data_IF_345425213569
#
_entry.id   IF_345425213569
#
_cell.length_a   1.000
_cell.length_b   1.000
_cell.length_c   1.000
_cell.angle_alpha   90.00
_cell.angle_beta   90.00
_cell.angle_gamma   90.00
#
_symmetry.space_group_name_H-M   'P 1'
#
loop_
_entity.id
_entity.type
_entity.pdbx_description
1 polymer ?
#
# COMPACT_ATOMS: atom_id res chain seq x y z
N UNK A 1 -2.26 21.94 31.09
CA UNK A 1 -1.66 22.63 32.48
C UNK A 1 -1.82 22.37 33.10
N UNK A 2 -0.18 22.39 33.90
CA UNK A 2 0.19 21.52 35.14
C UNK A 2 -0.49 22.17 36.15
N UNK A 3 -1.48 20.94 37.07
CA UNK A 3 -2.21 21.19 38.27
C UNK A 3 -1.09 21.46 39.55
N UNK A 4 -0.92 22.66 39.65
CA UNK A 4 -0.28 23.27 40.89
C UNK A 4 -1.22 22.93 41.86
N UNK A 5 -0.99 21.56 42.66
CA UNK A 5 -1.98 21.19 43.82
C UNK A 5 -1.14 21.35 44.87
N UNK A 6 -1.78 22.44 45.88
CA UNK A 6 -0.73 23.21 46.98
C UNK A 6 -0.93 21.96 47.99
N UNK A 7 0.49 21.64 48.51
CA UNK A 7 0.60 20.98 49.23
C UNK A 7 -0.38 21.15 51.23
N UNK A 8 -0.78 20.49 50.99
CA UNK A 8 -2.30 20.28 51.79
C UNK A 8 -1.79 20.79 53.74
N UNK A 9 -0.29 20.45 53.87
CA UNK A 9 0.13 20.27 55.51
C UNK A 9 0.37 21.19 56.10
N UNK A 10 0.44 22.46 54.82
CA UNK A 10 0.59 24.57 55.54
C UNK A 10 -0.56 25.10 55.70
N UNK A 11 -1.89 24.71 55.25
CA UNK A 11 -3.01 25.45 55.08
C UNK A 11 -3.41 26.23 56.14
N UNK A 12 -4.25 27.59 56.21
CA UNK A 12 -4.93 27.71 57.35
C UNK A 12 -6.26 27.47 57.21
N UNK A 13 -7.29 27.57 58.43
CA UNK A 13 -8.74 26.86 58.12
C UNK A 13 -8.96 27.88 56.94
N UNK A 14 -8.90 29.35 56.76
CA UNK A 14 -9.91 30.29 56.28
C UNK A 14 -9.24 30.05 54.84
N UNK A 15 -7.73 29.56 54.27
CA UNK A 15 -7.02 28.96 52.79
C UNK A 15 -8.27 27.74 52.70
N UNK A 16 -8.01 26.68 53.27
CA UNK A 16 -9.19 25.52 53.38
C UNK A 16 -10.55 25.30 52.79
N UNK A 17 -11.12 26.53 53.59
CA UNK A 17 -12.33 26.69 53.32
C UNK A 17 -12.59 28.09 51.95
N UNK A 18 -11.87 28.56 51.51
CA UNK A 18 -12.00 29.21 50.15
C UNK A 18 -11.46 28.17 49.21
N UNK A 19 -10.41 27.08 49.30
CA UNK A 19 -10.44 26.33 48.38
C UNK A 19 -11.58 24.91 48.20
N UNK A 20 -11.72 25.11 49.52
CA UNK A 20 -12.95 24.24 49.46
C UNK A 20 -14.43 24.70 48.20
N UNK A 21 -14.60 26.13 48.84
CA UNK A 21 -15.47 26.60 47.88
C UNK A 21 -15.02 26.36 46.51
N UNK A 22 -14.07 27.43 46.01
CA UNK A 22 -13.19 26.94 44.92
C UNK A 22 -13.84 25.89 43.86
N UNK A 23 -13.26 24.64 44.64
CA UNK A 23 -13.09 23.34 44.03
C UNK A 23 -14.88 22.86 43.91
N UNK A 24 -16.01 23.19 44.89
CA UNK A 24 -17.12 23.19 44.39
C UNK A 24 -17.39 23.76 43.13
N UNK A 25 -17.31 24.90 42.76
CA UNK A 25 -17.51 25.92 42.11
C UNK A 25 -17.18 25.39 40.51
N UNK A 26 -15.89 24.35 40.62
CA UNK A 26 -15.17 23.31 39.52
C UNK A 26 -16.09 21.98 39.09
N UNK A 27 -16.85 21.81 40.26
CA UNK A 27 -17.38 20.66 40.18
C UNK A 27 -18.52 20.62 39.25
N UNK A 28 -19.30 21.90 40.26
CA UNK A 28 -20.50 22.30 39.47
C UNK A 28 -20.61 22.99 38.16
N UNK A 29 -19.22 22.95 37.59
CA UNK A 29 -19.22 23.72 36.50
C UNK A 29 -18.98 22.51 35.36
N UNK A 30 -18.22 21.43 35.90
CA UNK A 30 -17.50 20.66 35.10
C UNK A 30 -19.13 19.41 34.91
N UNK A 31 -19.41 19.19 35.94
CA UNK A 31 -21.24 18.65 35.42
C UNK A 31 -22.12 19.44 34.71
N UNK A 32 -22.37 21.15 34.80
CA UNK A 32 -22.92 21.32 33.76
C UNK A 32 -22.08 21.04 32.07
N UNK A 33 -20.99 21.18 31.89
CA UNK A 33 -20.48 20.46 30.85
C UNK A 33 -20.75 19.46 30.07
N UNK A 34 -20.85 18.58 31.47
CA UNK A 34 -20.76 17.19 31.03
C UNK A 34 -22.35 17.31 30.37
N UNK A 35 -23.84 17.69 31.42
CA UNK A 35 -25.15 17.91 30.66
C UNK A 35 -25.38 18.08 29.86
N UNK A 36 -24.29 19.00 29.08
CA UNK A 36 -24.45 19.69 27.68
C UNK A 36 -23.66 18.52 26.54
N UNK A 37 -22.62 17.83 27.49
CA UNK A 37 -22.52 16.70 25.93
C UNK A 37 -23.01 15.12 26.47
N UNK A 38 -23.88 15.34 27.24
CA UNK A 38 -24.68 13.91 27.05
C UNK A 38 -25.69 13.85 25.99
N UNK A 39 -26.11 15.07 25.67
CA UNK A 39 -27.55 14.99 24.24
C UNK A 39 -26.93 14.68 23.46
N UNK A 40 -25.82 15.32 23.10
CA UNK A 40 -24.65 15.74 21.87
C UNK A 40 -24.17 13.96 21.74
N UNK A 41 -23.38 13.15 22.26
CA UNK A 41 -23.54 11.92 22.54
C UNK A 41 -24.07 10.98 21.88
N UNK A 42 -25.77 11.39 22.64
CA UNK A 42 -26.73 10.49 22.29
C UNK A 42 -27.01 10.63 20.56
N UNK A 43 -27.42 12.26 20.69
CA UNK A 43 -27.74 12.21 19.17
C UNK A 43 -26.84 11.80 18.03
N UNK A 44 -25.53 11.67 18.27
CA UNK A 44 -24.35 11.03 17.39
C UNK A 44 -24.33 9.85 17.39
N UNK A 45 -24.63 9.05 18.40
CA UNK A 45 -25.23 7.50 18.58
C UNK A 45 -26.06 7.24 17.51
N UNK A 46 -27.66 8.28 17.64
CA UNK A 46 -28.80 8.09 16.75
C UNK A 46 -28.07 7.86 15.24
N UNK A 47 -27.32 9.04 15.30
CA UNK A 47 -27.01 9.55 13.65
C UNK A 47 -26.00 7.87 13.06
N UNK A 48 -25.26 7.40 13.81
CA UNK A 48 -24.64 6.56 13.39
C UNK A 48 -25.54 5.41 13.05
N UNK A 49 -26.66 5.21 14.27
CA UNK A 49 -27.12 3.68 13.77
C UNK A 49 -28.02 3.75 12.80
N UNK A 50 -28.84 5.08 12.83
CA UNK A 50 -29.21 5.46 11.24
C UNK A 50 -28.45 4.73 10.02
N UNK A 51 -26.95 5.54 9.83
CA UNK A 51 -26.13 5.05 8.48
C UNK A 51 -26.35 3.88 9.06
N UNK A 52 -26.18 3.21 9.68
CA UNK A 52 -25.83 1.51 9.71
C UNK A 52 -26.59 0.92 9.30
N UNK A 53 -28.01 1.02 9.65
CA UNK A 53 -29.36 0.36 9.20
C UNK A 53 -29.37 0.64 7.32
N UNK A 54 -29.03 2.14 7.49
CA UNK A 54 -29.06 2.58 5.67
C UNK A 54 -28.33 1.83 5.24
N UNK A 55 -26.68 1.27 5.70
CA UNK A 55 -25.93 0.66 4.75
C UNK A 55 -26.43 -0.56 4.66
N UNK A 56 -27.42 -1.35 5.95
CA UNK A 56 -27.09 -2.72 6.05
C UNK A 56 -28.65 -2.79 4.64
N UNK A 57 -29.71 -1.85 4.60
CA UNK A 57 -30.59 -2.33 3.81
C UNK A 57 -30.27 -1.95 1.98
N UNK A 58 -29.22 -0.86 1.87
CA UNK A 58 -28.76 -0.63 0.52
C UNK A 58 -27.57 -2.02 0.50
N UNK A 59 -27.28 -2.53 1.22
CA UNK A 59 -26.37 -3.92 0.83
C UNK A 59 -27.69 -5.10 0.67
N UNK A 60 -28.45 -5.16 1.15
CA UNK A 60 -29.47 -6.08 0.74
C UNK A 60 -30.23 -6.06 -0.38
N UNK A 61 -30.49 -4.43 -0.59
CA UNK A 61 -30.92 -4.63 -1.69
C UNK A 61 -29.97 -4.52 -3.47
N UNK A 62 -28.83 -4.49 -3.15
CA UNK A 62 -27.80 -4.40 -3.81
C UNK A 62 -26.98 -6.35 -3.84
N UNK A 63 -27.35 -7.01 -3.06
CA UNK A 63 -27.39 -8.68 -3.06
C UNK A 63 -28.49 -8.90 -4.25
N UNK A 64 -30.04 -8.71 -3.51
CA UNK A 64 -30.96 -9.01 -4.65
C UNK A 64 -30.96 -8.34 -6.02
N UNK A 65 -30.59 -7.44 -6.67
CA UNK A 65 -30.01 -7.25 -7.56
C UNK A 65 -28.90 -8.13 -8.68
N UNK A 66 -28.39 -8.48 -7.18
CA UNK A 66 -27.14 -9.20 -8.01
C UNK A 66 -27.43 -10.55 -8.78
N UNK A 67 -28.68 -11.15 -7.51
CA UNK A 67 -29.19 -12.50 -7.88
C UNK A 67 -30.07 -12.69 -9.06
N UNK A 68 -31.08 -11.28 -9.03
CA UNK A 68 -31.94 -10.75 -10.60
C UNK A 68 -31.18 -11.35 -11.49
N UNK A 69 -30.44 -9.89 -11.45
CA UNK A 69 -29.26 -10.15 -12.95
C UNK A 69 -28.33 -11.66 -13.21
N UNK A 70 -27.94 -12.23 -12.26
CA UNK A 70 -27.52 -13.70 -12.40
C UNK A 70 -28.75 -14.61 -12.80
N UNK A 71 -29.64 -14.71 -12.79
CA UNK A 71 -31.36 -15.19 -12.87
C UNK A 71 -31.46 -15.43 -14.32
N UNK A 72 -31.05 -14.01 -14.38
CA UNK A 72 -31.10 -13.09 -16.30
C UNK A 72 -30.68 -14.21 -17.14
N UNK A 73 -28.99 -13.90 -16.43
CA UNK A 73 -28.17 -13.86 -17.49
C UNK A 73 -28.17 -15.80 -17.99
N UNK A 74 -28.81 -16.24 -16.76
CA UNK A 74 -28.81 -18.16 -16.93
C UNK A 74 -29.88 -18.36 -17.55
N UNK A 75 -31.05 -17.67 -17.86
CA UNK A 75 -32.37 -18.00 -18.54
C UNK A 75 -31.63 -17.07 -20.39
N UNK A 76 -31.24 -16.57 -20.24
CA UNK A 76 -30.67 -15.80 -21.78
C UNK A 76 -30.06 -17.12 -22.54
N UNK A 77 -28.59 -17.73 -21.85
CA UNK A 77 -28.24 -18.77 -21.94
C UNK A 77 -28.29 -20.29 -22.39
N UNK A 78 -30.09 -20.50 -21.53
CA UNK A 78 -31.06 -21.73 -21.78
C UNK A 78 -31.64 -21.38 -23.08
N UNK A 79 -31.40 -20.26 -23.50
CA UNK A 79 -32.80 -20.08 -24.52
C UNK A 79 -31.87 -19.94 -25.95
N UNK A 80 -30.62 -19.60 -25.86
CA UNK A 80 -29.57 -19.86 -26.86
C UNK A 80 -29.57 -21.33 -27.44
N UNK A 81 -29.04 -21.77 -25.97
CA UNK A 81 -28.69 -23.46 -26.40
C UNK A 81 -29.68 -24.22 -26.89
N UNK A 82 -31.21 -23.97 -26.83
CA UNK A 82 -32.08 -24.06 -27.25
C UNK A 82 -32.79 -24.01 -29.02
N UNK A 83 -31.70 -23.32 -29.57
CA UNK A 83 -31.70 -22.48 -30.97
C UNK A 83 -30.71 -23.48 -31.92
N UNK A 84 -29.67 -23.94 -31.58
CA UNK A 84 -28.58 -24.21 -32.82
C UNK A 84 -29.37 -25.58 -32.88
N UNK A 85 -30.49 -26.42 -32.38
CA UNK A 85 -30.71 -28.04 -32.74
C UNK A 85 -31.74 -27.61 -34.21
N UNK A 86 -32.09 -27.09 -34.55
CA UNK A 86 -33.30 -26.13 -35.79
C UNK A 86 -32.97 -25.87 -37.15
N UNK A 87 -31.54 -25.67 -37.75
CA UNK A 87 -31.51 -25.72 -38.85
C UNK A 87 -30.04 -26.00 -39.46
N UNK A 88 -30.76 -28.03 -40.24
CA UNK A 88 -30.41 -28.42 -41.07
C UNK A 88 -30.76 -28.70 -42.31
N UNK A 89 -30.97 -27.70 -43.31
CA UNK A 89 -31.64 -27.92 -44.58
C UNK A 89 -31.13 -27.21 -45.41
N UNK A 90 -30.45 -26.80 -46.56
CA UNK A 90 -30.84 -26.06 -47.73
C UNK A 90 -29.93 -25.16 -48.12
N UNK A 91 -28.99 -25.50 -49.31
CA UNK A 91 -28.14 -24.99 -49.79
C UNK A 91 -28.75 -24.00 -51.00
N UNK A 92 -28.22 -23.55 -51.50
CA UNK A 92 -28.69 -22.50 -52.88
C UNK A 92 -27.65 -21.94 -53.34
N UNK A 93 -26.59 -21.62 -54.18
CA UNK A 93 -26.22 -20.50 -54.70
C UNK A 93 -26.63 -18.78 -54.82
N UNK A 94 -25.21 -17.78 -54.83
CA UNK A 94 -25.48 -17.15 -55.64
C UNK A 94 -23.79 -16.02 -55.43
N UNK A 95 -23.08 -16.15 -56.57
CA UNK A 95 -22.19 -15.18 -57.02
C UNK A 95 -22.22 -13.92 -56.69
N UNK A 96 -21.34 -12.71 -56.60
CA UNK A 96 -20.85 -11.61 -56.77
C UNK A 96 -19.70 -10.56 -55.81
N UNK A 97 -18.46 -11.06 -56.14
CA UNK A 97 -17.59 -9.88 -56.94
C UNK A 97 -17.99 -8.50 -56.12
N UNK A 98 -17.03 -7.83 -55.30
CA UNK A 98 -15.72 -6.69 -55.23
C UNK A 98 -15.34 -6.29 -54.27
N UNK A 99 -13.61 -6.08 -53.69
CA UNK A 99 -12.62 -5.08 -53.62
C UNK A 99 -13.00 -4.23 -52.22
N UNK A 100 -12.11 -4.35 -51.40
CA UNK A 100 -10.92 -3.26 -51.87
C UNK A 100 -10.00 -3.74 -50.70
N UNK A 101 -8.39 -3.64 -51.04
CA UNK A 101 -7.65 -3.91 -50.67
C UNK A 101 -7.31 -2.33 -49.55
N UNK A 102 -6.53 -2.41 -48.61
CA UNK A 102 -5.79 -1.26 -48.20
C UNK A 102 -4.98 -1.83 -46.98
N UNK A 103 -4.01 -2.23 -47.05
CA UNK A 103 -2.95 -2.32 -46.07
C UNK A 103 -2.23 -0.94 -45.48
N UNK A 104 -2.10 -0.73 -44.25
CA UNK A 104 -1.26 0.82 -43.96
C UNK A 104 -0.51 -0.34 -42.75
N UNK A 105 0.43 -0.01 -43.16
CA UNK A 105 2.46 -0.42 -42.26
C UNK A 105 2.47 1.19 -41.40
N UNK A 106 3.37 0.52 -40.27
CA UNK A 106 3.76 1.91 -39.65
C UNK A 106 5.10 2.61 -40.02
N UNK A 107 4.93 4.18 -39.94
CA UNK A 107 5.86 4.65 -40.03
C UNK A 107 7.25 4.47 -38.91
N UNK A 108 8.50 4.44 -39.42
CA UNK A 108 9.54 4.54 -38.49
C UNK A 108 10.13 5.67 -39.10
N UNK A 109 11.25 6.22 -37.83
CA UNK A 109 12.35 7.31 -38.36
C UNK A 109 11.77 8.62 -37.88
N UNK A 110 12.41 9.17 -36.73
CA UNK A 110 13.34 9.81 -36.78
C UNK A 110 14.26 9.55 -35.74
N UNK A 111 15.58 9.59 -36.24
CA UNK A 111 17.15 9.72 -35.92
C UNK A 111 17.17 11.42 -35.48
N UNK A 112 17.64 11.68 -34.10
CA UNK A 112 18.55 12.65 -33.82
C UNK A 112 19.22 12.27 -32.71
N UNK A 113 20.89 12.06 -33.21
CA UNK A 113 21.66 12.07 -32.49
C UNK A 113 21.70 13.46 -31.38
N UNK A 114 22.33 13.33 -30.35
CA UNK A 114 23.02 13.99 -29.46
C UNK A 114 24.18 13.17 -28.52
N UNK A 115 25.37 12.28 -28.56
CA UNK A 115 26.49 12.16 -27.82
C UNK A 115 27.22 13.41 -27.63
N UNK A 116 27.32 14.40 -26.50
CA UNK A 116 28.34 14.91 -25.86
C UNK A 116 28.57 14.61 -24.56
N UNK A 117 30.17 14.51 -24.58
CA UNK A 117 30.53 13.99 -23.33
C UNK A 117 30.85 14.82 -22.40
N UNK A 118 30.70 15.25 -20.85
CA UNK A 118 31.70 15.85 -20.11
C UNK A 118 31.96 14.97 -18.75
N UNK A 119 33.43 14.57 -19.09
CA UNK A 119 34.22 14.11 -17.39
C UNK A 119 34.63 15.44 -16.67
N UNK A 120 35.11 15.27 -15.23
CA UNK A 120 36.12 16.18 -14.61
C UNK A 120 35.01 17.62 -14.11
N UNK A 121 34.58 17.84 -12.97
CA UNK A 121 36.13 16.93 -11.35
C UNK A 121 35.43 17.65 -10.35
N UNK A 122 35.46 16.42 -9.28
CA UNK A 122 36.30 16.81 -8.11
C UNK A 122 36.17 16.06 -6.90
N UNK A 123 36.87 14.71 -6.81
CA UNK A 123 38.19 15.30 -5.74
C UNK A 123 38.04 14.70 -4.02
N UNK A 124 37.90 13.79 -3.81
CA UNK A 124 39.03 13.97 -2.37
C UNK A 124 37.78 14.30 -1.01
N UNK A 125 37.08 13.94 -0.23
CA UNK A 125 37.48 13.76 1.12
C UNK A 125 37.72 12.52 2.12
N UNK A 126 38.29 11.87 1.89
CA UNK A 126 38.65 10.17 2.58
C UNK A 126 39.08 11.43 4.34
N UNK A 127 38.04 10.78 5.38
CA UNK A 127 38.80 10.72 6.67
C UNK A 127 37.95 9.30 7.09
N UNK A 128 39.06 8.63 7.29
CA UNK A 128 39.20 7.55 8.34
C UNK A 128 38.54 7.86 9.57
N UNK A 129 37.72 6.46 9.96
CA UNK A 129 37.84 6.17 11.25
C UNK A 129 37.57 4.92 11.24
N UNK A 130 38.62 3.68 11.35
CA UNK A 130 38.62 2.20 11.91
C UNK A 130 37.99 1.65 13.30
N UNK A 131 37.81 0.35 12.93
CA UNK A 131 37.91 -0.32 14.38
C UNK A 131 36.26 -0.63 15.14
N UNK A 132 36.18 -2.09 15.46
CA UNK A 132 37.12 -2.97 15.34
C UNK A 132 35.76 -4.43 15.31
N UNK A 133 35.92 -5.21 15.02
CA UNK A 133 36.36 -6.75 15.70
C UNK A 133 36.41 -7.68 14.56
N UNK A 134 38.14 -7.96 14.57
CA UNK A 134 38.16 -9.15 13.62
C UNK A 134 38.75 -9.61 14.46
N UNK A 135 38.56 -11.08 15.09
CA UNK A 135 38.92 -12.53 15.49
C UNK A 135 38.32 -13.84 14.31
N UNK A 136 39.33 -14.35 13.40
CA UNK A 136 40.01 -14.86 13.06
C UNK A 136 39.43 -16.63 13.87
N UNK A 137 39.77 -17.91 13.31
CA UNK A 137 40.28 -18.07 12.12
C UNK A 137 40.22 -19.36 11.67
N UNK A 138 39.98 -19.69 9.94
CA UNK A 138 41.06 -21.45 10.01
C UNK A 138 40.39 -21.80 8.87
N UNK A 139 41.66 -21.36 7.51
CA UNK A 139 41.63 -21.74 6.06
C UNK A 139 41.84 -22.87 5.98
N UNK A 140 40.89 -23.40 4.88
CA UNK A 140 41.27 -24.84 4.55
C UNK A 140 41.06 -25.06 3.11
N UNK A 141 41.93 -24.25 2.20
CA UNK A 141 42.05 -24.67 0.84
C UNK A 141 42.19 -25.85 0.30
N UNK A 142 40.90 -26.28 -0.62
CA UNK A 142 40.76 -27.04 -1.26
C UNK A 142 39.71 -28.20 -2.16
N UNK A 143 39.20 -28.26 -3.56
CA UNK A 143 38.47 -28.64 -4.47
C UNK A 143 37.23 -28.81 -4.19
N UNK A 144 36.69 -27.68 -5.59
CA UNK A 144 35.69 -28.30 -6.36
C UNK A 144 34.76 -29.58 -6.07
N UNK A 145 33.48 -28.36 -5.72
CA UNK A 145 32.55 -29.29 -5.33
C UNK A 145 31.09 -28.37 -6.23
N UNK A 146 31.15 -28.79 -7.40
CA UNK A 146 29.54 -28.32 -8.09
C UNK A 146 29.13 -27.12 -7.36
N UNK A 147 29.58 -25.98 -8.57
CA UNK A 147 28.28 -24.64 -9.39
C UNK A 147 26.89 -25.39 -9.25
N UNK A 148 26.27 -25.86 -8.23
CA UNK A 148 24.84 -25.41 -8.10
C UNK A 148 24.16 -24.36 -8.23
N UNK A 149 24.02 -24.11 -9.71
CA UNK A 149 23.28 -23.14 -10.02
C UNK A 149 21.85 -23.20 -8.99
N UNK A 150 21.80 -22.81 -7.90
CA UNK A 150 20.68 -22.63 -7.34
C UNK A 150 19.59 -21.77 -8.22
N UNK A 151 18.94 -22.48 -9.15
CA UNK A 151 17.93 -21.20 -9.65
C UNK A 151 16.81 -20.51 -9.05
N UNK A 152 16.76 -20.94 -7.87
CA UNK A 152 15.48 -20.85 -6.68
C UNK A 152 15.95 -18.77 -7.13
N UNK A 153 14.73 -18.21 -6.43
CA UNK A 153 14.75 -17.09 -6.39
C UNK A 153 14.04 -16.83 -5.04
N UNK A 154 13.70 -16.29 -4.03
CA UNK A 154 13.56 -16.25 -2.57
C UNK A 154 12.67 -14.52 -2.71
N UNK A 155 11.40 -14.74 -2.89
CA UNK A 155 10.81 -13.61 -2.81
C UNK A 155 10.10 -12.79 -1.58
N UNK A 156 10.89 -12.25 -0.83
CA UNK A 156 10.54 -11.85 0.61
C UNK A 156 9.22 -10.73 0.66
N UNK A 157 8.05 -10.89 1.01
CA UNK A 157 7.10 -9.80 1.11
C UNK A 157 6.58 -9.47 2.09
N UNK A 158 6.51 -8.08 2.81
CA UNK A 158 5.86 -7.63 3.92
C UNK A 158 4.94 -6.50 3.63
N UNK A 159 4.20 -6.77 4.68
CA UNK A 159 2.75 -5.89 4.73
C UNK A 159 2.92 -4.83 6.28
N UNK A 160 2.36 -3.88 6.10
CA UNK A 160 2.75 -2.89 6.80
C UNK A 160 2.21 -1.89 7.12
N UNK A 161 1.18 -1.88 7.94
CA UNK A 161 0.26 -1.40 7.97
C UNK A 161 0.48 0.02 8.80
N UNK A 162 -0.23 1.62 8.24
CA UNK A 162 0.62 2.46 8.73
C UNK A 162 -0.21 3.15 9.80
N UNK A 163 0.13 3.65 10.98
CA UNK A 163 -0.21 3.94 12.38
C UNK A 163 -1.08 5.14 11.83
N UNK A 164 -2.59 5.04 12.71
CA UNK A 164 -3.25 6.24 12.73
C UNK A 164 -2.78 7.82 12.30
N UNK A 165 -1.99 8.21 13.31
CA UNK A 165 -1.29 9.31 14.06
C UNK A 165 -0.49 9.66 12.11
N UNK A 166 0.26 8.74 11.40
CA UNK A 166 0.86 8.59 10.61
C UNK A 166 0.40 8.80 9.12
N UNK A 167 -0.96 8.36 9.02
CA UNK A 167 -1.79 8.24 7.80
C UNK A 167 -2.20 10.08 7.23
N UNK A 168 -1.81 10.87 8.12
CA UNK A 168 -2.44 11.76 7.22
C UNK A 168 -0.94 12.34 6.42
N UNK A 169 -1.46 12.42 5.07
CA UNK A 169 0.10 13.09 4.51
C UNK A 169 0.68 11.77 4.11
N UNK A 170 0.26 10.64 4.45
CA UNK A 170 1.50 9.15 4.62
C UNK A 170 1.92 8.86 2.79
N UNK A 171 0.89 9.05 2.03
CA UNK A 171 1.85 9.27 0.45
C UNK A 171 2.24 10.52 0.12
N UNK A 172 2.32 11.48 0.63
CA UNK A 172 2.88 12.78 0.27
C UNK A 172 4.37 12.21 1.15
N UNK A 173 4.30 12.06 2.20
CA UNK A 173 5.62 11.87 3.07
C UNK A 173 6.66 10.82 2.31
N UNK A 174 5.65 9.63 2.16
CA UNK A 174 6.27 7.98 1.57
C UNK A 174 6.86 8.64 0.25
N UNK A 175 6.11 8.82 -0.80
CA UNK A 175 6.44 8.97 -1.98
C UNK A 175 7.23 10.31 -2.25
N UNK A 176 6.90 11.57 -1.47
CA UNK A 176 7.67 13.14 -2.22
C UNK A 176 6.99 13.03 -3.62
N UNK A 177 8.10 14.14 -3.62
CA UNK A 177 7.70 15.17 -5.16
C UNK A 177 8.29 14.33 -6.23
N UNK A 178 7.61 14.39 -6.80
CA UNK A 178 7.70 13.32 -8.11
C UNK A 178 8.00 12.16 -7.90
N UNK A 179 7.71 11.20 -6.96
CA UNK A 179 7.76 9.87 -6.42
C UNK A 179 9.64 9.77 -5.62
N UNK A 180 10.25 11.09 -5.80
CA UNK A 180 11.49 10.87 -5.77
C UNK A 180 12.22 9.83 -4.26
N UNK A 181 11.16 10.61 -3.15
CA UNK A 181 11.20 9.72 -1.89
C UNK A 181 11.19 8.65 -2.24
N UNK A 182 10.39 7.41 -2.67
CA UNK A 182 9.71 6.66 -3.27
C UNK A 182 10.92 5.90 -4.01
N UNK A 183 11.68 6.17 -4.86
CA UNK A 183 12.34 5.57 -5.69
C UNK A 183 13.54 5.89 -5.04
N UNK A 184 14.13 6.55 -4.50
CA UNK A 184 15.26 6.29 -3.39
C UNK A 184 15.42 5.25 -2.58
N UNK A 185 14.74 4.87 -1.86
CA UNK A 185 14.04 3.79 -1.12
C UNK A 185 13.86 2.51 -1.49
N UNK A 186 13.86 2.19 -3.12
CA UNK A 186 13.36 1.08 -3.55
C UNK A 186 14.90 1.18 -4.14
N UNK A 187 15.96 2.15 -4.84
CA UNK A 187 17.14 1.90 -4.96
C UNK A 187 17.96 1.25 -4.12
N UNK A 188 18.06 1.99 -3.28
CA UNK A 188 18.96 2.07 -1.86
C UNK A 188 18.66 0.31 -1.07
N UNK A 189 17.73 0.11 -1.11
CA UNK A 189 17.13 -0.94 -0.55
C UNK A 189 17.05 -2.17 -1.71
N UNK A 190 16.60 -2.19 -2.81
CA UNK A 190 16.65 -3.47 -4.07
C UNK A 190 15.45 -3.79 -3.88
N UNK A 191 14.19 -3.36 -3.47
CA UNK A 191 13.11 -3.89 -3.14
C UNK A 191 12.08 -2.61 -3.68
N UNK A 192 10.78 -3.27 -4.26
CA UNK A 192 9.68 -2.80 -4.78
C UNK A 192 8.46 -2.37 -3.42
N UNK A 193 8.50 -1.12 -3.17
CA UNK A 193 7.52 -0.47 -2.05
C UNK A 193 6.31 -0.26 -3.25
N UNK A 194 4.97 -0.34 -2.67
CA UNK A 194 3.83 -0.46 -2.99
C UNK A 194 2.94 0.47 -1.67
N UNK A 195 2.32 1.65 -2.13
CA UNK A 195 1.38 2.00 -0.79
C UNK A 195 -0.34 1.58 -1.61
N UNK A 196 -1.07 1.00 -0.66
CA UNK A 196 -2.03 0.39 -0.91
C UNK A 196 -3.57 0.30 -0.08
N UNK A 197 -4.73 0.06 -0.35
CA UNK A 197 -5.73 0.55 0.13
C UNK A 197 -6.07 1.60 0.62
N UNK A 198 -6.94 2.18 1.74
CA UNK A 198 -8.38 3.48 1.58
C UNK A 198 -7.28 4.64 1.36
N UNK A 199 -7.60 5.50 0.82
CA UNK A 199 -6.71 6.78 0.58
C UNK A 199 -5.41 6.43 -0.35
N UNK A 200 -4.64 5.39 -0.33
CA UNK A 200 -3.90 5.11 -1.80
C UNK A 200 -3.78 6.49 -2.58
N UNK A 201 -4.96 5.86 -3.10
CA UNK A 201 -5.13 6.68 -4.99
C UNK A 201 -6.03 8.40 -4.77
N UNK A 202 -5.56 9.10 -5.50
CA UNK A 202 -5.91 10.71 -5.38
C UNK A 202 -7.30 10.65 -5.93
N UNK A 203 -8.09 11.02 -5.58
CA UNK A 203 -9.51 11.22 -5.52
C UNK A 203 -9.80 11.08 -7.37
N UNK A 204 -8.95 12.01 -7.83
CA UNK A 204 -9.01 12.42 -9.40
C UNK A 204 -8.86 11.49 -10.10
N UNK A 205 -7.95 10.02 -9.92
CA UNK A 205 -7.62 8.91 -10.75
C UNK A 205 -8.35 7.96 -10.15
N UNK A 206 -9.32 7.99 -8.77
CA UNK A 206 -10.64 7.21 -8.51
C UNK A 206 -12.00 6.93 -9.55
N UNK A 207 -12.15 8.12 -9.86
CA UNK A 207 -13.39 7.95 -11.08
C UNK A 207 -12.71 7.41 -12.50
N UNK A 208 -11.54 7.65 -12.86
CA UNK A 208 -10.89 6.45 -13.92
C UNK A 208 -10.75 5.20 -13.67
N UNK A 209 -10.81 4.52 -12.49
CA UNK A 209 -10.38 2.94 -12.20
C UNK A 209 -11.63 2.75 -11.94
N UNK A 210 -12.99 3.10 -11.39
CA UNK A 210 -14.33 2.69 -11.27
C UNK A 210 -14.82 1.79 -12.59
N UNK A 211 -14.49 2.92 -13.55
CA UNK A 211 -14.86 2.34 -15.01
C UNK A 211 -14.15 1.22 -15.73
N UNK A 212 -13.16 0.80 -15.31
CA UNK A 212 -12.19 -0.16 -15.62
C UNK A 212 -11.54 -1.67 -14.72
N UNK A 213 -11.97 -1.66 -14.24
CA UNK A 213 -11.03 -2.49 -13.29
C UNK A 213 -11.98 -2.88 -11.61
N UNK A 214 -12.93 -3.96 -11.89
CA UNK A 214 -13.80 -4.66 -10.37
C UNK A 214 -12.68 -5.29 -9.79
N UNK A 215 -11.54 -6.04 -10.25
CA UNK A 215 -10.57 -6.20 -8.77
C UNK A 215 -9.37 -5.27 -8.18
N UNK A 216 -9.62 -4.20 -8.73
CA UNK A 216 -9.08 -2.84 -7.84
C UNK A 216 -9.43 -2.24 -6.59
N UNK A 217 -10.83 -2.67 -6.98
CA UNK A 217 -12.27 -2.11 -6.02
C UNK A 217 -12.00 -3.02 -4.50
N UNK A 218 -12.17 -3.97 -4.62
CA UNK A 218 -11.75 -4.89 -3.25
C UNK A 218 -10.39 -4.63 -2.71
N UNK A 219 -9.63 -4.16 -3.34
CA UNK A 219 -8.41 -3.22 -2.57
C UNK A 219 -8.37 -2.02 -2.12
N UNK A 220 -9.52 -1.40 -2.41
CA UNK A 220 -9.90 0.16 -1.80
C UNK A 220 -10.50 -0.17 -0.30
N UNK A 221 -10.98 -1.21 -0.21
CA UNK A 221 -11.37 -1.41 1.26
C UNK A 221 -10.77 -1.46 2.35
N UNK A 222 -9.33 -2.37 2.20
CA UNK A 222 -8.47 -2.50 3.07
C UNK A 222 -7.59 -1.26 3.46
N UNK A 223 -7.45 -1.18 4.77
CA UNK A 223 -7.12 -0.36 5.83
C UNK A 223 -5.75 0.40 4.76
N UNK A 224 -5.34 1.59 5.07
CA UNK A 224 -4.11 2.19 3.97
C UNK A 224 -2.59 1.47 4.71
N UNK A 225 -1.82 0.38 3.68
CA UNK A 225 -0.96 0.14 4.19
C UNK A 225 0.25 0.12 2.66
N UNK A 226 1.36 -0.19 3.52
CA UNK A 226 2.53 -0.33 2.51
C UNK A 226 2.85 -1.96 2.50
N UNK A 227 3.24 -2.14 1.11
CA UNK A 227 4.27 -3.53 0.76
C UNK A 227 5.25 -3.87 0.09
N UNK A 228 6.18 -4.16 0.61
CA UNK A 228 7.38 -4.36 0.78
C UNK A 228 8.02 -5.93 -0.14
N UNK A 229 8.45 -5.53 -1.05
CA UNK A 229 8.84 -6.95 -1.56
C UNK A 229 10.74 -6.81 -1.99
N UNK A 230 11.23 -7.95 -1.72
CA UNK A 230 12.48 -8.12 -2.00
C UNK A 230 12.52 -9.21 -2.92
N UNK A 231 13.40 -9.54 -4.22
CA UNK A 231 13.93 -9.93 -4.91
C UNK A 231 14.82 -11.03 -5.18
N UNK A 232 15.77 -11.75 -4.34
CA UNK A 232 17.54 -12.36 -4.59
C UNK A 232 17.39 -13.88 -4.47
N UNK A 233 18.74 -13.87 -5.21
CA UNK A 233 19.06 -15.55 -5.51
C UNK A 233 19.59 -15.93 -4.05
N UNK A 234 19.90 -15.05 -2.59
CA UNK A 234 20.03 -15.48 -1.57
C UNK A 234 19.17 -15.20 -0.85
N UNK A 235 18.49 -16.13 -0.01
CA UNK A 235 17.06 -15.67 0.78
C UNK A 235 17.78 -14.40 2.43
N UNK A 236 18.86 -14.83 2.72
CA UNK A 236 19.44 -13.41 3.96
C UNK A 236 19.41 -12.19 3.05
N UNK A 237 19.72 -12.17 2.13
CA UNK A 237 20.07 -10.65 1.06
C UNK A 237 18.48 -10.33 1.08
N UNK A 238 17.42 -11.52 0.64
CA UNK A 238 15.85 -10.93 0.57
C UNK A 238 15.48 -10.40 1.86
N UNK A 239 15.76 -10.96 2.87
CA UNK A 239 15.26 -10.61 4.18
C UNK A 239 16.02 -9.11 4.40
N UNK A 240 17.03 -9.09 4.89
CA UNK A 240 17.91 -8.19 5.25
C UNK A 240 17.71 -6.70 4.06
N UNK A 241 17.18 -6.86 3.05
CA UNK A 241 16.95 -5.77 2.02
C UNK A 241 15.18 -4.97 2.23
N UNK A 242 14.19 -6.41 3.08
CA UNK A 242 13.08 -5.65 3.24
C UNK A 242 13.20 -5.24 4.24
N UNK A 243 14.07 -5.83 5.57
CA UNK A 243 14.42 -4.87 6.67
C UNK A 243 15.07 -3.90 7.13
N UNK A 244 15.73 -3.35 5.61
CA UNK A 244 16.41 -1.99 5.39
C UNK A 244 15.41 -1.06 5.05
N UNK A 245 14.81 -1.44 4.04
CA UNK A 245 13.14 -0.79 3.51
C UNK A 245 12.31 -0.19 4.74
N UNK A 246 11.63 -1.28 5.75
CA UNK A 246 11.21 -1.24 6.67
C UNK A 246 11.76 0.20 7.49
N UNK A 247 12.85 -0.03 7.47
CA UNK A 247 13.46 1.04 8.46
C UNK A 247 13.29 2.71 7.73
N UNK A 248 13.75 2.78 6.61
CA UNK A 248 13.52 3.59 5.43
C UNK A 248 12.25 4.31 5.43
N UNK A 249 11.01 3.26 5.27
CA UNK A 249 9.60 3.50 5.23
C UNK A 249 9.27 3.91 6.29
N UNK A 250 9.35 3.52 7.54
CA UNK A 250 9.31 4.29 8.61
C UNK A 250 9.37 5.35 9.16
N UNK A 251 10.80 5.38 8.61
CA UNK A 251 11.40 6.86 8.68
C UNK A 251 10.84 8.23 7.97
N UNK A 252 10.71 7.49 6.74
CA UNK A 252 9.99 8.59 6.13
C UNK A 252 8.14 9.44 6.50
N UNK A 253 7.87 7.86 6.89
CA UNK A 253 6.25 7.99 7.43
C UNK A 253 6.53 9.21 8.92
N UNK A 254 7.36 9.10 9.53
CA UNK A 254 7.13 10.04 10.61
C UNK A 254 8.20 10.83 10.91
N UNK A 255 8.23 11.40 9.29
CA UNK A 255 9.27 12.24 9.12
C UNK A 255 7.82 13.80 10.00
N UNK A 256 8.77 14.59 10.65
CA UNK A 256 7.91 15.88 11.25
C UNK A 256 6.63 15.37 12.54
N UNK A 257 7.01 14.04 12.87
CA UNK A 257 6.41 13.84 14.25
C UNK A 257 7.38 14.20 15.25
N UNK A 258 7.00 14.47 16.52
CA UNK A 258 7.50 14.84 17.88
C UNK A 258 7.14 13.21 18.60
N UNK A 259 8.00 12.67 19.44
CA UNK A 259 7.84 11.37 20.15
C UNK A 259 7.35 10.25 19.37
N UNK A 260 7.96 9.97 18.08
CA UNK A 260 7.71 9.36 17.25
C UNK A 260 8.45 8.01 17.92
N UNK A 261 8.03 7.04 18.57
CA UNK A 261 8.48 5.42 18.91
C UNK A 261 8.12 4.70 17.41
N UNK A 262 9.27 3.84 16.67
CA UNK A 262 9.44 3.92 15.04
C UNK A 262 8.40 2.04 15.75
N UNK A 263 7.95 1.39 16.41
CA UNK A 263 7.41 0.51 16.71
C UNK A 263 5.76 0.81 16.51
N UNK A 264 5.07 1.86 16.07
CA UNK A 264 3.98 2.45 15.69
C UNK A 264 3.17 1.62 14.79
N UNK A 265 4.14 1.48 14.28
CA UNK A 265 3.65 0.53 12.41
C UNK A 265 3.74 -0.92 12.55
N UNK A 266 2.48 -1.50 12.70
CA UNK A 266 2.08 -2.96 12.51
C UNK A 266 2.50 -3.73 11.66
N UNK A 267 3.56 -4.65 11.27
CA UNK A 267 3.68 -5.80 10.63
C UNK A 267 2.57 -7.07 10.18
N UNK A 268 1.90 -6.27 9.13
CA UNK A 268 0.91 -7.70 9.53
C UNK A 268 0.72 -8.87 8.78
N UNK A 269 2.28 -8.87 8.27
CA UNK A 269 2.15 -10.24 7.41
C UNK A 269 3.91 -9.69 6.85
N UNK A 270 4.59 -11.26 6.70
CA UNK A 270 6.00 -11.18 6.95
C UNK A 270 6.42 -12.65 5.99
N UNK A 271 6.15 -12.69 4.83
CA UNK A 271 6.48 -14.12 4.16
C UNK A 271 7.47 -13.97 3.26
N UNK A 272 8.05 -15.63 3.13
CA UNK A 272 9.21 -15.75 2.17
C UNK A 272 8.70 -16.89 1.55
N UNK A 273 9.00 -16.81 0.20
CA UNK A 273 8.61 -17.77 -0.69
C UNK A 273 10.05 -18.25 -1.70
N UNK A 274 10.03 -19.28 -1.42
CA UNK A 274 11.35 -20.06 -2.67
C UNK A 274 10.29 -20.40 -3.98
N UNK A 275 10.90 -19.42 -4.92
CA UNK A 275 10.28 -19.84 -6.62
C UNK A 275 11.75 -19.93 -7.67
N UNK A 276 11.17 -21.00 -8.88
CA UNK A 276 11.73 -21.23 -9.61
C UNK A 276 12.19 -20.08 -10.64
N UNK A 277 13.55 -19.69 -10.79
CA UNK A 277 13.59 -18.48 -11.61
C UNK A 277 13.03 -19.13 -13.10
N UNK A 278 12.17 -18.05 -13.62
CA UNK A 278 11.48 -18.03 -14.80
C UNK A 278 12.19 -17.32 -15.75
N UNK A 279 13.07 -17.91 -16.77
CA UNK A 279 13.39 -18.14 -17.94
C UNK A 279 12.87 -17.48 -18.90
N UNK A 280 12.63 -16.28 -19.19
CA UNK A 280 11.46 -15.65 -20.24
C UNK A 280 12.85 -15.91 -21.62
N UNK A 281 11.93 -17.53 -22.43
CA UNK A 281 12.34 -17.77 -23.09
C UNK A 281 12.39 -16.55 -24.40
N UNK A 282 12.50 -15.37 -24.54
CA UNK A 282 12.79 -14.51 -25.79
C UNK A 282 14.17 -13.73 -25.99
N UNK A 283 14.90 -14.77 -24.95
CA UNK A 283 16.45 -13.93 -25.43
C UNK A 283 17.23 -14.77 -26.61
N UNK A 284 16.64 -15.69 -26.78
CA UNK A 284 17.51 -16.75 -27.78
C UNK A 284 16.97 -17.09 -28.81
N UNK A 285 16.70 -15.42 -29.58
CA UNK A 285 16.43 -14.89 -31.34
C UNK A 285 17.42 -14.44 -31.69
N UNK A 286 18.64 -13.94 -31.01
CA UNK A 286 19.93 -13.39 -31.83
C UNK A 286 21.42 -14.03 -30.99
N UNK A 287 21.20 -15.24 -31.17
CA UNK A 287 22.71 -15.67 -31.45
C UNK A 287 22.89 -16.85 -32.27
#
# INVERSE_FOLDING_TARGET
MLSNVPDCFDMDHIQVVNYRQTLYKSIMEDEFQLNKLLPLIQNLQKSYDEVERSLIHKKSVLSNLIMYETMQENTIHLLEDSNDYSNKSNDINSVNTSQSLISVSPPADFQHNSSISDQHSSSIIENNNNKLYNKNTSNTSSNSTTLSSNDNVYVATVTMKIAEDSLRNAGGKLIGVNGSNIKKIRRDCACCIHLRGRGSTKPSELTDLQNKNKASISKAFEPLHVIIQSVHNDRDIAIANVNKAIDRVIQSLDRGMKGADSSRHEITNLEIKETKKRYNKKSSLYS
#
